data_IF_007406317393
#
_entry.id   IF_007406317393
#
_cell.length_a   1.000
_cell.length_b   1.000
_cell.length_c   1.000
_cell.angle_alpha   90.00
_cell.angle_beta   90.00
_cell.angle_gamma   90.00
#
_symmetry.space_group_name_H-M   'P 1'
#
loop_
_entity.id
_entity.type
_entity.pdbx_description
1 polymer ?
#
# COMPACT_ATOMS: atom_id res chain seq x y z
N UNK A 1 -2.65 -11.43 -8.80
CA UNK A 1 -3.36 -10.14 -8.26
C UNK A 1 -4.75 -10.18 -7.64
N UNK A 2 -4.64 -10.06 -6.84
CA UNK A 2 -6.07 -9.78 -5.83
C UNK A 2 -6.42 -8.53 -4.96
N UNK A 3 -6.56 -7.83 -5.80
CA UNK A 3 -6.74 -6.17 -4.83
C UNK A 3 -7.98 -6.45 -3.85
N UNK A 4 -7.53 -6.01 -3.19
CA UNK A 4 -8.71 -5.82 -1.71
C UNK A 4 -8.61 -4.62 -1.35
N UNK A 5 -7.76 -3.98 -0.96
CA UNK A 5 -8.00 -2.54 -0.07
C UNK A 5 -7.01 -1.29 -1.27
N UNK A 6 -7.60 -0.03 -1.08
CA UNK A 6 -7.07 0.84 -1.67
C UNK A 6 -6.69 2.42 -0.60
N UNK A 7 -5.31 2.86 -0.83
CA UNK A 7 -4.92 3.87 0.23
C UNK A 7 -4.93 5.23 -1.04
N UNK A 8 -5.14 6.78 -0.64
CA UNK A 8 -4.74 7.53 -1.81
C UNK A 8 -4.00 8.90 -0.73
N UNK A 9 -2.77 8.80 -1.11
CA UNK A 9 -1.94 10.12 -0.44
C UNK A 9 -1.92 11.09 -1.86
N UNK A 10 -3.12 11.92 -1.76
CA UNK A 10 -3.06 13.12 -2.62
C UNK A 10 -1.93 14.15 -2.63
N UNK A 11 -1.65 14.33 -1.44
CA UNK A 11 -0.24 15.30 -1.69
C UNK A 11 0.81 14.87 -2.25
N UNK A 12 0.86 13.65 -2.70
CA UNK A 12 2.45 12.86 -3.06
C UNK A 12 2.14 12.52 -4.76
N UNK A 13 0.55 12.35 -4.59
CA UNK A 13 -0.17 11.52 -6.10
C UNK A 13 0.41 10.31 -5.68
N UNK A 14 0.49 9.61 -4.72
CA UNK A 14 0.12 7.93 -4.71
C UNK A 14 -0.95 7.30 -4.38
N UNK A 15 -1.68 6.66 -5.20
CA UNK A 15 -2.32 5.20 -4.57
C UNK A 15 -1.60 4.61 -4.59
N UNK A 16 -2.52 3.94 -3.83
CA UNK A 16 -1.73 3.03 -2.69
C UNK A 16 -2.71 1.36 -3.03
N UNK A 17 -2.32 0.00 -3.73
CA UNK A 17 -3.29 -1.31 -3.60
C UNK A 17 -2.51 -2.45 -2.82
N UNK A 18 -3.43 -2.76 -2.09
CA UNK A 18 -2.83 -3.97 -1.09
C UNK A 18 -3.49 -5.44 -1.98
N UNK A 19 -2.69 -6.20 -2.75
CA UNK A 19 -3.04 -7.44 -3.35
C UNK A 19 -2.64 -8.43 -2.44
N UNK A 20 -4.09 -8.72 -1.92
CA UNK A 20 -3.74 -9.37 -0.71
C UNK A 20 -3.16 -11.12 -0.78
N UNK A 21 -3.61 -11.98 -2.36
CA UNK A 21 -2.88 -13.31 -3.04
C UNK A 21 -1.68 -12.87 -2.97
N UNK A 22 -1.63 -11.75 -3.41
CA UNK A 22 0.11 -11.56 -3.96
C UNK A 22 1.31 -11.15 -2.96
N UNK A 23 0.47 -10.76 -2.03
CA UNK A 23 1.63 -10.76 -0.70
C UNK A 23 2.30 -9.75 -0.81
N UNK A 24 1.79 -8.14 -2.29
CA UNK A 24 2.18 -7.08 -2.26
C UNK A 24 1.41 -5.81 -2.26
N UNK A 25 2.12 -4.88 -2.40
CA UNK A 25 0.94 -3.34 -2.56
C UNK A 25 1.87 -2.94 -3.76
N UNK A 26 0.90 -2.35 -4.72
CA UNK A 26 1.57 -1.79 -5.99
C UNK A 26 0.81 -0.32 -5.81
N UNK A 27 2.27 0.43 -6.15
CA UNK A 27 2.11 2.02 -6.05
C UNK A 27 2.09 2.53 -7.29
N UNK A 28 0.99 3.95 -7.48
CA UNK A 28 0.64 3.96 -8.61
C UNK A 28 0.61 5.68 -8.25
N UNK A 29 1.33 6.12 -9.42
CA UNK A 29 1.23 7.93 -9.67
C UNK A 29 -0.48 8.00 -9.81
N UNK A 30 -0.68 9.17 -9.46
CA UNK A 30 -2.20 8.72 -9.23
C UNK A 30 -2.70 10.36 -10.66
N UNK A 31 -1.21 11.05 -10.81
CA UNK A 31 -1.44 12.10 -11.91
C UNK A 31 -1.18 11.78 -13.38
N UNK A 32 -0.32 10.44 -13.90
CA UNK A 32 -0.11 9.96 -14.62
C UNK A 32 -0.59 8.56 -15.15
N UNK A 33 -1.25 8.21 -13.90
CA UNK A 33 -2.19 6.65 -13.94
C UNK A 33 -1.33 5.36 -14.68
N UNK A 34 0.30 5.39 -14.00
CA UNK A 34 1.10 4.96 -13.98
C UNK A 34 1.44 3.91 -13.00
N UNK A 35 2.04 2.83 -12.70
CA UNK A 35 2.55 2.06 -11.90
C UNK A 35 4.23 2.29 -11.53
N UNK A 36 4.57 3.07 -10.07
CA UNK A 36 5.53 3.17 -9.62
C UNK A 36 6.82 2.11 -9.27
N UNK A 37 6.05 1.59 -8.38
CA UNK A 37 6.99 0.26 -7.54
C UNK A 37 5.75 -0.93 -7.35
N UNK A 38 6.36 -2.13 -6.99
CA UNK A 38 5.75 -3.08 -6.01
C UNK A 38 6.51 -3.05 -4.71
N UNK A 39 5.97 -3.12 -3.48
CA UNK A 39 6.09 -3.40 -2.20
C UNK A 39 5.72 -4.63 -1.34
N UNK A 40 6.76 -5.48 -1.28
CA UNK A 40 6.25 -6.60 -0.17
C UNK A 40 5.61 -6.22 1.08
N UNK A 41 4.75 -6.66 0.96
CA UNK A 41 3.67 -6.27 2.19
C UNK A 41 3.40 -7.59 3.69
N UNK A 42 3.96 -8.66 3.28
CA UNK A 42 3.51 -9.74 4.32
C UNK A 42 3.11 -10.12 3.86
N UNK A 43 2.15 -11.62 4.66
CA UNK A 43 0.88 -12.46 4.19
C UNK A 43 -0.25 -11.87 4.19
N UNK A 44 -1.07 -11.88 3.20
CA UNK A 44 -2.61 -11.17 3.08
C UNK A 44 -2.74 -10.13 3.47
N UNK A 45 -1.90 -8.72 3.22
CA UNK A 45 -2.44 -7.52 3.32
C UNK A 45 -3.92 -7.09 2.92
N UNK A 46 -4.62 -6.47 3.77
CA UNK A 46 -5.63 -6.82 3.59
C UNK A 46 -6.72 -5.02 4.10
N UNK A 47 -5.90 -4.27 4.88
CA UNK A 47 -6.35 -3.01 4.77
C UNK A 47 -5.03 -1.92 4.82
N UNK A 48 -5.42 -1.21 4.17
CA UNK A 48 -4.08 0.56 4.00
C UNK A 48 -4.60 1.67 4.75
N UNK A 49 -3.92 2.34 5.30
CA UNK A 49 -3.97 3.86 6.22
C UNK A 49 -2.68 4.42 5.57
N UNK A 50 -2.69 5.87 5.12
CA UNK A 50 -2.12 6.39 4.78
C UNK A 50 -1.65 7.54 5.95
N UNK A 51 -0.95 8.30 6.41
CA UNK A 51 -0.74 9.57 6.78
C UNK A 51 -0.28 10.56 6.10
N UNK A 52 -0.84 11.65 5.44
CA UNK A 52 -0.59 12.24 4.29
C UNK A 52 0.36 13.56 4.79
N UNK A 53 0.42 13.82 6.33
CA UNK A 53 1.89 14.61 6.93
C UNK A 53 2.95 13.84 6.89
N UNK A 54 3.45 12.66 7.22
CA UNK A 54 4.48 11.99 6.61
C UNK A 54 4.93 11.36 5.86
N UNK A 55 3.58 10.89 5.39
CA UNK A 55 4.18 10.13 3.62
C UNK A 55 3.89 8.39 4.20
N UNK A 56 3.77 8.28 5.41
CA UNK A 56 3.54 6.81 6.26
C UNK A 56 2.49 6.16 5.92
N UNK A 57 2.71 4.64 5.12
CA UNK A 57 1.81 4.16 4.61
C UNK A 57 1.67 2.93 5.85
N UNK A 58 0.91 2.82 6.75
CA UNK A 58 0.27 1.59 7.43
C UNK A 58 -0.69 0.40 7.05
N UNK A 59 -0.11 -1.03 7.02
CA UNK A 59 -0.46 -1.93 6.52
C UNK A 59 -1.08 -2.86 7.26
N UNK A 60 -2.14 -3.48 7.48
CA UNK A 60 -2.60 -4.15 8.86
C UNK A 60 -2.51 -5.93 7.04
N UNK A 61 -2.30 -7.01 8.00
CA UNK A 61 -1.68 -7.89 7.83
C UNK A 61 -2.65 -9.31 7.98
N UNK A 62 -3.25 -10.54 7.65
CA UNK A 62 -3.81 -11.43 8.24
C UNK A 62 -2.67 -12.81 8.16
N UNK A 63 -2.87 -13.52 9.17
CA UNK A 63 -1.37 -14.38 9.86
C UNK A 63 -0.40 -14.01 9.73
N UNK A 64 0.21 -12.86 10.05
CA UNK A 64 1.28 -12.49 10.72
C UNK A 64 1.42 -11.06 11.97
N UNK A 65 1.60 -11.30 13.22
CA UNK A 65 1.30 -10.17 14.39
C UNK A 65 2.39 -9.17 14.06
N UNK A 66 2.20 -8.27 12.74
CA UNK A 66 2.56 -7.05 12.83
C UNK A 66 1.36 -6.07 11.81
N UNK A 67 1.61 -5.23 12.50
CA UNK A 67 1.20 -3.75 11.74
C UNK A 67 2.97 -3.20 11.25
N UNK A 68 2.74 -3.40 9.94
CA UNK A 68 3.97 -2.83 9.10
C UNK A 68 3.84 -1.85 8.95
N UNK A 69 4.56 -0.53 9.24
CA UNK A 69 5.02 0.95 8.47
C UNK A 69 6.17 0.53 7.44
N UNK A 70 5.67 0.63 5.78
CA UNK A 70 5.98 0.80 4.80
C UNK A 70 6.61 1.79 4.43
N UNK A 71 8.03 2.54 4.48
CA UNK A 71 7.62 3.57 4.01
C UNK A 71 8.08 3.36 2.44
N UNK A 72 6.80 4.21 1.90
CA UNK A 72 6.61 4.43 0.33
C UNK A 72 7.59 5.13 -0.34
N UNK A 73 8.55 5.97 0.07
CA UNK A 73 9.45 6.97 -1.11
C UNK A 73 10.46 6.35 -1.77
#
# INVERSE_FOLDING_TARGET
>A
MHPQAVAVDAKRNRVYVANTHSSDITVIDSARNSVLKTLHAGKNPYALAVDPNSGQLYVESYGEPALAVIDPR
#
